data_IF_750874426432
#
_entry.id   IF_750874426432
#
_cell.length_a   1.000
_cell.length_b   1.000
_cell.length_c   1.000
_cell.angle_alpha   90.00
_cell.angle_beta   90.00
_cell.angle_gamma   90.00
#
_symmetry.space_group_name_H-M   'P 1'
#
loop_
_entity.id
_entity.type
_entity.pdbx_description
1 polymer ?
#
# COMPACT_ATOMS: atom_id res chain seq x y z
N UNK A 1 -33.76 -6.03 9.68
CA UNK A 1 -32.70 -6.54 8.95
C UNK A 1 -31.93 -6.05 10.68
N UNK A 2 -30.62 -7.02 10.88
CA UNK A 2 -30.70 -5.65 12.20
C UNK A 2 -28.63 -5.80 11.26
N UNK A 3 -28.49 -4.64 11.38
CA UNK A 3 -27.41 -3.94 10.50
C UNK A 3 -26.12 -4.19 11.43
N UNK A 4 -25.46 -5.22 11.07
CA UNK A 4 -24.30 -5.34 11.43
C UNK A 4 -23.06 -4.29 10.89
N UNK A 5 -22.27 -3.87 11.76
CA UNK A 5 -21.36 -3.01 11.20
C UNK A 5 -20.55 -3.12 10.08
N UNK A 6 -20.45 -2.67 8.94
CA UNK A 6 -19.61 -3.23 7.87
C UNK A 6 -18.31 -3.43 7.77
N UNK A 7 -17.56 -3.60 8.70
CA UNK A 7 -16.36 -4.77 9.17
C UNK A 7 -16.22 -5.69 9.42
N UNK A 8 -17.32 -5.52 10.41
CA UNK A 8 -17.99 -7.35 11.04
C UNK A 8 -18.49 -8.19 9.56
N UNK A 9 -19.11 -7.74 8.66
CA UNK A 9 -19.79 -8.40 7.78
C UNK A 9 -17.96 -9.08 7.14
N UNK A 10 -16.96 -8.15 6.64
CA UNK A 10 -15.80 -8.24 6.11
C UNK A 10 -15.26 -9.31 6.68
N UNK A 11 -15.38 -9.11 8.13
CA UNK A 11 -14.39 -10.85 8.97
C UNK A 11 -14.88 -11.32 9.14
N UNK A 12 -16.54 -11.26 9.38
CA UNK A 12 -17.04 -13.05 9.16
C UNK A 12 -16.95 -13.66 7.44
N UNK A 13 -16.83 -12.61 6.71
CA UNK A 13 -16.61 -13.49 5.64
C UNK A 13 -15.20 -14.11 5.27
N UNK A 14 -14.32 -12.94 5.54
CA UNK A 14 -12.68 -13.95 5.57
C UNK A 14 -12.75 -14.72 6.22
N UNK A 15 -13.36 -15.25 7.15
CA UNK A 15 -13.24 -16.32 8.28
C UNK A 15 -13.05 -17.03 7.96
N UNK A 16 -14.65 -17.58 6.63
CA UNK A 16 -14.80 -18.86 5.84
C UNK A 16 -13.37 -19.07 5.14
N UNK A 17 -12.56 -18.54 5.06
CA UNK A 17 -10.94 -18.91 3.34
C UNK A 17 -9.87 -18.50 4.66
N UNK A 18 -9.51 -19.76 5.32
CA UNK A 18 -8.29 -19.79 6.30
C UNK A 18 -6.92 -19.81 5.20
N UNK A 19 -5.71 -19.24 6.19
CA UNK A 19 -4.48 -19.42 5.61
C UNK A 19 -4.31 -19.04 3.82
N UNK A 20 -3.56 -19.86 2.84
CA UNK A 20 -3.35 -19.37 1.40
C UNK A 20 -5.01 -19.17 0.60
N UNK A 21 -5.95 -19.03 1.53
CA UNK A 21 -7.58 -18.97 1.05
C UNK A 21 -7.89 -18.13 1.31
N UNK A 22 -7.18 -16.92 1.97
CA UNK A 22 -7.34 -15.81 2.29
C UNK A 22 -7.62 -14.69 1.41
N UNK A 23 -7.14 -15.10 -0.42
CA UNK A 23 -7.71 -14.52 -1.62
C UNK A 23 -8.45 -14.35 -2.14
N UNK A 24 -9.30 -15.78 -2.16
CA UNK A 24 -10.85 -16.09 -2.21
C UNK A 24 -11.52 -15.59 -1.85
N UNK A 25 -11.88 -14.97 -0.29
CA UNK A 25 -12.34 -14.47 0.67
C UNK A 25 -12.34 -12.37 -0.06
N UNK A 26 -11.15 -12.36 -0.31
CA UNK A 26 -10.93 -10.78 -1.13
C UNK A 26 -11.51 -10.56 -2.36
N UNK A 27 -11.66 -11.60 -3.23
CA UNK A 27 -12.38 -11.75 -4.44
C UNK A 27 -13.85 -11.75 -4.21
N UNK A 28 -14.37 -12.80 -2.82
CA UNK A 28 -15.57 -12.60 -2.83
C UNK A 28 -15.95 -11.35 -2.47
N UNK A 29 -15.77 -10.58 -1.73
CA UNK A 29 -15.61 -9.08 -1.25
C UNK A 29 -16.11 -8.42 -2.75
N UNK A 30 -15.29 -8.42 -3.33
CA UNK A 30 -15.37 -7.22 -4.77
C UNK A 30 -16.44 -7.88 -5.83
N UNK A 31 -16.46 -9.04 -5.86
CA UNK A 31 -17.89 -10.26 -6.45
C UNK A 31 -18.72 -9.73 -6.35
N UNK A 32 -19.21 -9.63 -4.79
CA UNK A 32 -20.59 -8.93 -4.53
C UNK A 32 -20.51 -7.46 -4.76
N UNK A 33 -19.55 -6.57 -4.34
CA UNK A 33 -19.74 -5.15 -4.55
C UNK A 33 -20.73 -4.52 -3.34
N UNK A 34 -21.13 -5.42 -2.49
CA UNK A 34 -22.10 -4.60 -1.79
C UNK A 34 -21.57 -4.02 -0.54
N UNK A 35 -20.68 -4.34 0.53
CA UNK A 35 -19.68 -4.10 1.09
C UNK A 35 -18.65 -3.68 0.99
N UNK A 36 -17.97 -2.78 1.08
CA UNK A 36 -16.50 -2.40 0.40
C UNK A 36 -15.86 -1.16 1.97
N UNK A 37 -16.18 -1.71 3.24
CA UNK A 37 -15.71 -0.41 3.88
C UNK A 37 -14.34 0.10 4.06
N UNK A 38 -13.46 -0.25 2.95
CA UNK A 38 -12.03 0.58 3.11
C UNK A 38 -12.08 1.47 2.14
N UNK A 39 -12.73 1.01 0.28
CA UNK A 39 -13.11 1.76 -0.53
C UNK A 39 -13.38 3.43 -0.08
N UNK A 40 -12.95 4.59 -0.40
CA UNK A 40 -13.04 5.79 -0.54
C UNK A 40 -13.48 6.55 -1.44
N UNK A 41 -13.31 5.56 -2.68
CA UNK A 41 -13.54 6.53 -4.10
C UNK A 41 -12.48 7.60 -4.29
N UNK A 42 -11.52 7.62 -3.15
CA UNK A 42 -10.42 8.83 -4.16
C UNK A 42 -9.07 8.46 -3.21
N UNK A 43 -8.31 8.91 -3.54
CA UNK A 43 -6.64 8.34 -3.14
C UNK A 43 -7.11 9.61 -1.65
N UNK A 44 -6.19 8.60 -0.28
CA UNK A 44 -5.79 9.62 0.54
C UNK A 44 -5.04 10.62 0.11
N UNK A 45 -5.33 12.06 0.75
CA UNK A 45 -4.87 13.43 0.40
C UNK A 45 -3.18 13.38 0.97
N UNK A 46 -2.97 12.30 1.71
CA UNK A 46 -1.72 12.72 2.78
C UNK A 46 -0.73 12.14 1.40
N UNK A 47 -1.02 11.44 0.34
CA UNK A 47 -0.51 10.89 -1.28
C UNK A 47 -0.13 12.24 -1.56
N UNK A 48 -1.21 12.61 -1.75
CA UNK A 48 -0.75 13.67 -2.46
C UNK A 48 -0.04 14.83 -2.16
N UNK A 49 -0.02 14.84 -0.89
CA UNK A 49 0.86 16.17 -0.23
C UNK A 49 2.52 15.64 -0.20
N UNK A 50 2.11 14.56 0.27
CA UNK A 50 4.03 13.85 0.35
C UNK A 50 4.63 13.96 -1.15
N UNK A 51 3.63 13.66 -2.26
CA UNK A 51 4.70 13.81 -3.73
C UNK A 51 4.32 15.27 -4.01
N UNK A 52 3.94 15.98 -3.53
CA UNK A 52 4.22 17.28 -4.03
C UNK A 52 5.37 18.01 -3.16
N UNK A 53 5.19 17.67 -1.48
CA UNK A 53 6.56 18.54 -0.78
C UNK A 53 7.50 17.32 -1.12
N UNK A 54 6.95 15.84 -1.24
CA UNK A 54 8.43 15.31 -0.71
C UNK A 54 9.69 15.05 -1.65
N UNK A 55 9.35 16.09 -3.10
CA UNK A 55 10.59 15.96 -3.78
C UNK A 55 11.94 15.91 -3.78
N UNK A 56 12.31 16.29 -2.50
CA UNK A 56 13.43 16.46 -1.90
C UNK A 56 13.98 14.69 -1.41
N UNK A 57 12.75 14.35 -1.05
CA UNK A 57 13.07 13.29 -0.28
C UNK A 57 12.91 12.08 -1.54
N UNK A 58 11.95 12.14 -2.37
CA UNK A 58 11.29 11.03 -3.33
C UNK A 58 12.11 10.96 -4.70
N UNK A 59 12.77 11.99 -4.98
CA UNK A 59 13.10 12.36 -6.49
C UNK A 59 12.17 12.83 -7.16
N UNK A 60 12.33 13.08 -8.55
CA UNK A 60 11.69 13.62 -9.74
C UNK A 60 10.96 12.15 -10.15
N UNK A 61 9.93 12.29 -10.50
CA UNK A 61 8.70 11.38 -10.83
C UNK A 61 9.05 10.65 -12.38
N UNK A 62 9.75 11.62 -12.95
CA UNK A 62 10.48 11.39 -14.65
C UNK A 62 11.55 12.38 -14.47
N UNK A 63 12.64 12.26 -15.30
CA UNK A 63 13.48 12.73 -16.32
C UNK A 63 13.66 12.98 -17.95
N UNK A 64 13.42 13.68 -18.43
CA UNK A 64 13.99 14.66 -19.32
C UNK A 64 15.62 14.42 -20.10
N UNK A 65 15.43 13.24 -21.09
CA UNK A 65 16.69 12.49 -21.29
C UNK A 65 16.48 12.48 -22.97
N UNK A 66 18.17 12.59 -23.48
CA UNK A 66 17.95 12.93 -24.87
C UNK A 66 17.73 11.62 -25.77
N UNK A 67 16.78 10.60 -24.98
CA UNK A 67 16.38 9.75 -25.72
C UNK A 67 14.25 10.32 -25.21
N UNK A 68 13.78 11.16 -24.89
CA UNK A 68 12.50 11.28 -24.36
C UNK A 68 12.65 11.27 -23.08
N UNK A 69 11.35 11.04 -22.69
CA UNK A 69 11.12 11.30 -20.82
C UNK A 69 11.32 9.86 -20.49
N UNK A 70 12.00 9.73 -19.67
CA UNK A 70 12.56 8.49 -18.72
C UNK A 70 11.11 8.31 -17.47
N UNK A 71 10.46 7.50 -17.49
CA UNK A 71 10.00 7.78 -15.94
C UNK A 71 10.23 6.94 -15.06
N UNK A 72 10.04 6.80 -14.06
CA UNK A 72 9.72 5.97 -12.57
C UNK A 72 8.67 5.26 -12.27
N UNK A 73 9.04 3.99 -11.99
CA UNK A 73 7.60 2.86 -11.84
C UNK A 73 7.55 2.94 -10.68
N UNK A 74 6.09 3.04 -9.87
CA UNK A 74 5.36 3.34 -8.86
C UNK A 74 4.25 2.00 -8.72
N UNK A 75 4.31 1.08 -7.67
CA UNK A 75 3.33 -0.04 -7.18
C UNK A 75 2.62 0.49 -6.42
N UNK A 76 1.22 0.04 -6.69
CA UNK A 76 0.22 -0.01 -5.32
C UNK A 76 -0.26 -1.38 -5.07
N UNK A 77 0.31 -2.19 -3.79
CA UNK A 77 -0.09 -3.53 -4.12
C UNK A 77 -1.74 -3.47 -3.42
N UNK A 78 -2.40 -4.72 -3.13
CA UNK A 78 -4.00 -4.48 -2.96
C UNK A 78 -4.78 -3.00 -3.34
N UNK A 79 -4.80 -2.78 -5.07
CA UNK A 79 -4.88 -1.22 -5.22
C UNK A 79 -6.48 -0.99 -5.44
N UNK A 80 -7.07 -1.87 -5.22
CA UNK A 80 -8.64 -1.98 -4.97
C UNK A 80 -9.85 -1.30 -6.24
N UNK A 81 -10.03 -0.09 -6.07
CA UNK A 81 -10.39 0.79 -7.28
C UNK A 81 -9.69 1.29 -7.70
N UNK A 82 -8.35 1.59 -6.99
CA UNK A 82 -7.24 1.92 -8.07
C UNK A 82 -6.87 3.23 -8.15
N UNK A 83 -7.38 4.42 -7.85
CA UNK A 83 -7.62 5.42 -7.29
C UNK A 83 -6.30 6.62 -6.97
N UNK A 84 -5.23 5.35 -6.43
CA UNK A 84 -4.00 6.02 -6.28
C UNK A 84 -3.41 5.78 -6.86
N UNK A 85 -3.03 5.12 -7.97
CA UNK A 85 -2.78 4.39 -8.89
C UNK A 85 -2.95 5.96 -9.88
N UNK A 86 -3.86 6.01 -10.62
CA UNK A 86 -4.31 7.31 -11.33
C UNK A 86 -4.05 8.50 -11.20
N UNK A 87 -3.75 8.97 -9.45
CA UNK A 87 -2.63 10.26 -8.69
C UNK A 87 -1.62 10.07 -9.01
N UNK A 88 -0.94 8.48 -8.96
CA UNK A 88 0.81 8.59 -9.33
C UNK A 88 0.51 8.92 -10.35
N UNK A 89 0.05 8.46 -11.33
CA UNK A 89 0.09 8.23 -13.20
C UNK A 89 -0.10 10.01 -13.33
N UNK A 90 -1.02 10.78 -12.36
CA UNK A 90 -0.98 12.09 -12.77
C UNK A 90 0.54 13.02 -12.15
N UNK A 91 0.93 12.70 -11.48
CA UNK A 91 2.16 12.84 -10.88
C UNK A 91 3.39 12.78 -11.91
N UNK A 92 3.38 11.60 -13.19
CA UNK A 92 3.74 11.11 -14.49
C UNK A 92 4.84 10.00 -14.08
N UNK A 93 4.45 9.44 -12.84
CA UNK A 93 4.83 7.98 -12.75
C UNK A 93 4.36 6.86 -14.06
N UNK A 94 5.14 5.88 -14.43
CA UNK A 94 4.25 4.70 -15.14
C UNK A 94 3.98 3.64 -13.72
N UNK A 95 2.97 3.80 -13.44
CA UNK A 95 2.06 3.57 -12.18
C UNK A 95 1.47 1.79 -12.25
N UNK A 96 1.48 1.51 -11.44
CA UNK A 96 0.73 -0.38 -11.56
C UNK A 96 -0.11 -0.68 -10.95
N UNK A 97 -1.02 -0.64 -10.52
CA UNK A 97 -1.61 -1.68 -9.41
C UNK A 97 -2.25 -2.75 -9.37
N UNK A 98 -1.49 -3.53 -8.44
CA UNK A 98 -2.14 -5.06 -8.02
C UNK A 98 -3.14 -5.57 -7.41
N UNK A 99 -3.60 -6.02 -8.23
CA UNK A 99 -5.17 -6.51 -7.17
C UNK A 99 -4.92 -8.17 -7.62
N UNK A 100 -5.63 -8.99 -6.51
CA UNK A 100 -6.26 -9.92 -6.55
C UNK A 100 -7.27 -10.49 -7.08
N UNK A 101 -8.40 -9.84 -6.93
CA UNK A 101 -9.64 -9.63 -7.32
C UNK A 101 -9.95 -9.44 -9.35
N UNK A 102 -10.47 -10.52 -10.09
CA UNK A 102 -10.89 -10.16 -11.38
C UNK A 102 -12.06 -8.70 -11.19
N UNK A 103 -12.60 -8.95 -10.63
CA UNK A 103 -13.77 -8.14 -10.35
C UNK A 103 -13.45 -6.32 -9.93
N UNK A 104 -12.31 -6.43 -9.23
CA UNK A 104 -11.87 -4.90 -8.44
C UNK A 104 -11.08 -4.80 -9.71
N UNK A 105 -10.18 -5.42 -10.59
CA UNK A 105 -9.79 -4.93 -11.92
C UNK A 105 -10.64 -4.28 -12.88
N UNK A 106 -11.98 -4.82 -13.05
CA UNK A 106 -12.38 -4.34 -13.55
C UNK A 106 -13.14 -2.91 -13.17
N UNK A 107 -13.43 -2.96 -11.70
CA UNK A 107 -13.70 -1.44 -10.87
C UNK A 107 -12.15 -0.46 -11.05
N UNK A 108 -11.00 -1.21 -11.26
CA UNK A 108 -10.40 0.31 -11.45
C UNK A 108 -10.36 0.71 -13.39
N UNK A 109 -10.92 -0.28 -14.38
CA UNK A 109 -11.08 0.46 -14.86
C UNK A 109 -12.07 0.84 -15.58
N UNK A 110 -12.75 0.68 -14.81
CA UNK A 110 -14.45 2.01 -14.91
C UNK A 110 -13.62 2.95 -14.45
N UNK A 111 -12.79 2.95 -13.05
CA UNK A 111 -12.54 4.24 -12.09
C UNK A 111 -11.80 5.03 -13.40
N UNK A 112 -10.87 4.73 -14.14
CA UNK A 112 -9.86 5.19 -14.96
C UNK A 112 -10.61 5.96 -15.93
N UNK A 113 -11.73 5.09 -16.63
CA UNK A 113 -12.54 5.79 -18.05
C UNK A 113 -13.58 6.62 -17.59
N UNK A 114 -13.79 6.55 -16.52
CA UNK A 114 -14.92 7.41 -15.78
C UNK A 114 -14.32 8.92 -15.16
N UNK A 115 -12.88 8.71 -14.53
CA UNK A 115 -12.55 9.26 -13.24
C UNK A 115 -11.02 10.10 -14.16
N UNK A 116 -10.60 9.44 -14.64
CA UNK A 116 -8.97 10.06 -15.33
C UNK A 116 -8.96 11.23 -14.91
N UNK A 117 -9.71 12.44 -15.22
CA UNK A 117 -9.84 13.53 -15.50
C UNK A 117 -9.64 14.21 -14.25
N UNK A 118 -10.22 13.51 -12.70
CA UNK A 118 -10.38 14.10 -11.56
C UNK A 118 -8.77 14.93 -11.53
N UNK A 119 -7.70 14.13 -11.95
CA UNK A 119 -6.38 13.64 -11.55
C UNK A 119 -5.64 14.51 -12.65
N UNK A 120 -5.44 15.62 -12.97
CA UNK A 120 -4.66 16.55 -13.69
C UNK A 120 -3.09 16.19 -13.46
N UNK A 121 -3.07 16.31 -14.63
CA UNK A 121 -1.28 16.27 -15.19
C UNK A 121 -0.68 17.13 -13.87
N UNK A 122 0.77 16.75 -13.22
CA UNK A 122 1.04 17.99 -12.31
C UNK A 122 2.91 18.43 -12.78
N UNK A 123 2.91 17.75 -14.09
CA UNK A 123 3.71 18.74 -14.33
C UNK A 123 4.13 18.76 -16.08
N UNK A 124 3.39 19.34 -16.77
CA UNK A 124 2.89 19.50 -18.33
C UNK A 124 4.45 18.75 -19.11
N UNK A 125 5.58 19.35 -18.82
CA UNK A 125 6.23 19.19 -19.27
C UNK A 125 7.04 17.78 -19.54
N UNK A 126 6.61 16.86 -18.56
CA UNK A 126 6.62 15.18 -18.14
C UNK A 126 5.17 15.02 -18.63
N UNK A 127 3.90 15.39 -18.21
CA UNK A 127 2.79 14.88 -18.88
C UNK A 127 2.30 13.43 -17.85
N UNK A 128 1.11 12.75 -18.40
CA UNK A 128 0.86 11.90 -17.19
C UNK A 128 1.29 10.15 -18.03
N UNK A 129 1.58 9.37 -16.78
CA UNK A 129 2.13 8.15 -17.23
C UNK A 129 1.48 7.55 -17.40
N UNK A 130 1.87 6.01 -17.48
CA UNK A 130 1.50 4.96 -17.79
C UNK A 130 0.27 4.53 -16.77
N UNK A 131 -0.98 4.01 -16.92
CA UNK A 131 -1.48 3.34 -16.04
C UNK A 131 -1.59 1.90 -16.13
N UNK A 132 -1.49 0.83 -15.73
CA UNK A 132 -1.38 -1.09 -15.88
C UNK A 132 -2.51 -1.43 -14.26
N UNK A 133 -3.24 -1.48 -14.57
CA UNK A 133 -3.72 -2.89 -13.64
C UNK A 133 -3.38 -3.97 -13.88
N UNK A 134 -2.79 -4.80 -13.01
CA UNK A 134 -2.77 -6.10 -12.81
C UNK A 134 -3.06 -7.05 -12.29
N UNK A 135 -3.95 -8.03 -12.63
CA UNK A 135 -4.42 -9.97 -12.15
C UNK A 135 -3.54 -10.17 -11.46
N UNK A 136 -3.17 -10.26 -9.78
CA UNK A 136 -2.34 -11.31 -9.58
C UNK A 136 -1.70 -11.25 -7.98
N UNK A 137 -1.45 -12.18 -7.46
CA UNK A 137 -0.73 -12.36 -6.28
C UNK A 137 0.42 -10.86 -5.69
N UNK A 138 0.04 -10.35 -4.90
CA UNK A 138 1.44 -10.19 -4.57
C UNK A 138 2.50 -10.65 -3.66
N UNK A 139 2.31 -11.95 -3.50
CA UNK A 139 3.27 -12.78 -3.07
C UNK A 139 4.06 -13.79 -3.88
N UNK A 140 2.96 -13.59 -5.29
CA UNK A 140 4.14 -14.16 -6.57
C UNK A 140 4.15 -13.29 -7.42
N UNK A 141 5.31 -13.85 -8.42
CA UNK A 141 6.39 -13.71 -9.66
C UNK A 141 5.48 -13.25 -11.00
N UNK A 142 4.36 -14.28 -11.08
CA UNK A 142 3.72 -14.49 -12.27
C UNK A 142 3.52 -13.45 -13.20
N UNK A 143 2.49 -12.12 -12.52
CA UNK A 143 2.45 -10.64 -12.89
C UNK A 143 3.38 -9.99 -13.02
N UNK A 144 4.77 -9.95 -12.15
CA UNK A 144 5.87 -9.71 -13.02
C UNK A 144 6.31 -9.46 -14.04
N UNK A 145 6.51 -11.15 -14.45
CA UNK A 145 6.35 -11.42 -15.88
C UNK A 145 5.66 -10.91 -16.86
N UNK A 146 4.19 -10.70 -16.69
CA UNK A 146 2.94 -10.31 -17.75
C UNK A 146 3.04 -8.74 -17.82
N UNK A 147 3.58 -8.02 -16.87
CA UNK A 147 4.20 -6.55 -16.97
C UNK A 147 5.49 -6.68 -17.81
N UNK A 148 6.28 -7.42 -17.77
CA UNK A 148 7.59 -6.84 -18.09
C UNK A 148 8.38 -6.36 -17.24
N UNK A 149 7.85 -6.34 -15.86
CA UNK A 149 8.60 -5.78 -14.81
C UNK A 149 9.68 -6.65 -14.26
N UNK A 150 11.12 -6.80 -14.00
CA UNK A 150 11.50 -7.37 -13.40
C UNK A 150 11.65 -7.27 -11.73
N UNK A 151 12.28 -8.07 -10.34
CA UNK A 151 12.12 -8.03 -9.25
C UNK A 151 13.66 -6.83 -9.34
N UNK A 152 12.69 -5.78 -8.27
CA UNK A 152 14.11 -4.69 -7.78
C UNK A 152 13.37 -4.01 -8.67
N UNK A 153 12.22 -3.80 -9.58
CA UNK A 153 12.42 -2.70 -10.51
C UNK A 153 11.45 -1.72 -9.86
N UNK A 154 10.88 -1.80 -9.02
CA UNK A 154 9.95 -0.53 -8.76
C UNK A 154 10.71 0.80 -8.14
N UNK A 155 10.68 1.95 -8.66
CA UNK A 155 11.13 3.09 -7.60
C UNK A 155 10.19 3.46 -7.25
N UNK A 156 9.20 3.02 -6.51
CA UNK A 156 8.40 3.75 -5.75
C UNK A 156 7.33 2.62 -5.46
N UNK A 157 6.60 2.16 -3.98
CA UNK A 157 5.70 1.43 -3.53
C UNK A 157 5.14 2.01 -2.49
N UNK A 158 3.72 2.47 -2.55
CA UNK A 158 2.62 2.67 -1.86
C UNK A 158 1.67 1.61 -0.37
N UNK A 159 2.12 1.59 -0.17
CA UNK A 159 1.25 0.75 0.68
C UNK A 159 0.45 1.27 1.91
N UNK A 160 -1.19 1.41 1.26
CA UNK A 160 -2.18 1.82 2.09
C UNK A 160 -3.18 0.87 1.85
N UNK A 161 -3.82 0.74 3.97
CA UNK A 161 -4.71 -0.43 3.50
C UNK A 161 -4.42 -1.58 3.36
N UNK A 162 -3.43 -1.96 2.83
CA UNK A 162 -2.66 -3.80 2.39
C UNK A 162 -2.00 -4.22 3.53
N UNK A 163 -0.99 -3.47 4.16
CA UNK A 163 -0.58 -3.88 5.66
C UNK A 163 -1.57 -4.25 6.67
N UNK A 164 -2.92 -3.88 7.37
CA UNK A 164 -3.56 -3.90 8.22
C UNK A 164 -4.78 -4.60 7.18
N UNK A 165 -4.39 -4.85 5.78
CA UNK A 165 -5.62 -6.13 5.36
C UNK A 165 -5.25 -7.74 5.37
N UNK A 166 -3.74 -7.58 5.70
CA UNK A 166 -3.14 -8.79 6.28
C UNK A 166 -3.46 -9.61 7.27
N UNK A 167 -3.37 -10.95 7.71
CA UNK A 167 -3.27 -11.59 8.70
C UNK A 167 -1.70 -11.27 9.14
N UNK A 168 -1.66 -10.84 10.71
CA UNK A 168 -0.47 -10.72 11.35
C UNK A 168 0.69 -11.72 11.05
N UNK A 169 0.39 -13.12 10.72
CA UNK A 169 1.74 -14.33 10.18
C UNK A 169 1.82 -13.70 8.79
N UNK A 170 1.02 -13.10 8.09
CA UNK A 170 1.56 -12.72 6.89
C UNK A 170 2.47 -11.39 6.24
N UNK A 171 2.82 -11.19 7.52
CA UNK A 171 3.70 -9.65 7.30
C UNK A 171 5.00 -10.20 7.28
N UNK A 172 5.62 -11.17 7.88
CA UNK A 172 7.26 -11.53 7.74
C UNK A 172 7.07 -11.78 5.86
N UNK A 173 6.21 -12.57 4.91
CA UNK A 173 6.54 -12.04 3.86
C UNK A 173 5.86 -10.98 3.34
N UNK A 174 5.31 -10.45 3.39
CA UNK A 174 4.87 -8.73 2.93
C UNK A 174 5.99 -8.01 2.98
N UNK A 175 7.07 -8.01 4.34
CA UNK A 175 8.41 -7.27 4.22
C UNK A 175 9.05 -7.65 3.52
N UNK A 176 9.59 -9.20 3.02
CA UNK A 176 10.29 -9.60 2.31
C UNK A 176 10.05 -9.18 0.98
N UNK A 177 9.10 -9.20 0.59
CA UNK A 177 8.24 -9.09 -0.72
C UNK A 177 8.59 -7.40 -1.49
N UNK A 178 8.21 -6.53 -0.05
CA UNK A 178 8.92 -5.24 -0.94
C UNK A 178 9.86 -4.87 -0.83
N UNK A 179 11.08 -5.77 -0.38
CA UNK A 179 12.70 -5.96 -0.58
C UNK A 179 13.01 -6.69 -1.51
N UNK A 180 12.25 -7.33 -2.68
CA UNK A 180 12.32 -7.72 -3.18
C UNK A 180 11.78 -7.17 -4.90
N UNK A 181 10.58 -6.23 -4.41
CA UNK A 181 10.35 -5.70 -5.63
C UNK A 181 10.94 -4.02 -5.46
N UNK A 182 11.54 -3.84 -4.39
CA UNK A 182 11.98 -2.16 -4.91
C UNK A 182 13.22 -1.88 -5.03
N UNK A 183 13.34 -1.32 -5.83
CA UNK A 183 14.54 -1.00 -6.58
C UNK A 183 16.28 -0.49 -5.59
N UNK A 184 16.97 -0.75 -5.83
CA UNK A 184 17.92 -0.71 -4.81
C UNK A 184 18.21 0.83 -4.38
N UNK A 185 18.84 1.01 -3.22
CA UNK A 185 19.05 2.50 -2.52
C UNK A 185 19.62 3.62 -3.15
N UNK A 186 20.00 4.45 -3.52
CA UNK A 186 19.20 5.35 -2.88
C UNK A 186 17.44 5.53 -3.61
N UNK A 187 17.59 4.73 -4.82
CA UNK A 187 16.37 5.17 -5.68
C UNK A 187 14.78 4.82 -5.33
N UNK A 188 14.99 3.17 -4.79
CA UNK A 188 13.78 2.99 -4.63
C UNK A 188 13.02 3.60 -3.20
N UNK A 189 11.91 3.48 -3.30
CA UNK A 189 11.27 4.18 -2.00
C UNK A 189 10.40 3.37 -1.80
N UNK A 190 9.60 2.88 -0.33
CA UNK A 190 8.34 2.18 0.26
C UNK A 190 7.68 3.67 0.88
N UNK A 191 6.67 4.25 0.77
CA UNK A 191 5.68 4.60 1.47
C UNK A 191 4.48 4.01 1.91
N UNK A 192 4.80 3.95 3.44
CA UNK A 192 3.67 3.48 4.20
C UNK A 192 2.71 4.61 4.80
N UNK A 193 1.44 4.55 4.62
CA UNK A 193 0.51 5.17 5.54
C UNK A 193 -0.14 4.11 6.31
N UNK A 194 0.59 4.80 7.34
CA UNK A 194 0.09 3.92 8.98
C UNK A 194 -0.81 4.33 9.43
N UNK A 195 -2.14 2.76 8.92
CA UNK A 195 -3.51 3.17 9.47
C UNK A 195 -3.66 1.33 9.61
N UNK A 196 -4.60 1.04 10.75
CA UNK A 196 -5.03 2.05 11.98
C UNK A 196 -4.00 1.28 13.29
N UNK A 197 -3.31 2.85 13.73
CA UNK A 197 -2.10 3.06 14.30
C UNK A 197 -2.43 2.73 16.14
N UNK A 198 -3.79 2.95 16.12
CA UNK A 198 -4.54 2.90 17.77
C UNK A 198 -5.78 2.11 17.90
N UNK A 199 -5.68 1.01 17.06
CA UNK A 199 -6.51 0.02 16.90
C UNK A 199 -6.40 -0.67 18.00
N UNK A 200 -6.66 -1.13 18.83
CA UNK A 200 -6.82 -2.67 19.91
C UNK A 200 -6.06 -3.49 18.92
N UNK A 201 -5.01 -4.43 19.22
CA UNK A 201 -4.38 -5.10 18.76
C UNK A 201 -4.84 -6.40 18.78
N UNK A 202 -5.90 -7.07 20.35
CA UNK A 202 -6.75 -8.09 20.16
C UNK A 202 -8.04 -7.78 19.21
N UNK A 203 -8.05 -6.85 18.83
CA UNK A 203 -9.56 -6.45 18.04
C UNK A 203 -9.57 -7.10 16.53
N UNK A 204 -10.68 -7.98 15.80
CA UNK A 204 -10.42 -8.70 14.73
C UNK A 204 -10.31 -7.80 13.61
N UNK A 205 -9.51 -8.37 12.95
CA UNK A 205 -9.06 -7.68 11.76
C UNK A 205 -10.21 -8.09 10.20
N UNK A 206 -10.30 -7.96 9.05
CA UNK A 206 -9.00 -6.37 8.68
C UNK A 206 -10.21 -4.88 8.77
N UNK A 207 -9.32 -3.94 8.97
CA UNK A 207 -8.13 -3.86 9.29
C UNK A 207 -7.66 -4.19 10.77
N UNK A 208 -6.51 -5.13 10.63
CA UNK A 208 -5.92 -5.78 11.94
C UNK A 208 -5.54 -4.21 12.20
N UNK A 209 -4.61 -4.16 13.83
CA UNK A 209 -3.89 -3.15 13.87
C UNK A 209 -2.88 -3.26 13.49
N UNK A 210 -2.53 -2.07 12.86
CA UNK A 210 -1.06 -1.52 12.54
C UNK A 210 -0.72 -0.11 13.34
N UNK A 211 -0.18 -0.27 14.42
CA UNK A 211 0.96 0.43 14.83
C UNK A 211 2.37 0.72 14.56
N UNK A 212 2.99 1.31 14.88
CA UNK A 212 4.48 1.95 13.67
C UNK A 212 5.60 1.10 14.36
N UNK A 213 5.70 0.40 15.23
CA UNK A 213 6.37 -0.64 15.54
C UNK A 213 6.49 -2.15 15.07
N UNK A 214 4.92 -1.80 14.45
CA UNK A 214 4.81 -3.33 13.63
C UNK A 214 5.63 -2.92 11.85
N UNK A 215 5.75 -1.66 11.90
CA UNK A 215 6.23 -1.63 10.58
C UNK A 215 7.91 -1.25 10.82
N UNK A 216 8.56 -0.70 11.87
CA UNK A 216 9.68 -1.45 12.30
C UNK A 216 9.91 -2.29 12.47
N UNK A 217 9.27 -3.43 13.13
CA UNK A 217 9.69 -4.45 13.10
C UNK A 217 10.22 -5.60 11.94
N UNK A 218 8.62 -5.29 11.12
CA UNK A 218 9.01 -6.22 9.81
C UNK A 218 10.00 -5.57 8.66
N UNK A 219 9.71 -4.67 8.52
CA UNK A 219 10.74 -4.00 8.00
C UNK A 219 12.03 -3.42 8.23
N UNK A 220 12.82 -4.04 9.74
CA UNK A 220 13.79 -4.27 9.56
C UNK A 220 14.50 -5.54 9.90
N UNK A 221 13.74 -6.48 9.57
CA UNK A 221 13.91 -8.07 10.10
C UNK A 221 12.72 -8.48 8.54
N UNK A 222 13.30 -8.19 7.17
CA UNK A 222 12.01 -8.93 6.07
C UNK A 222 12.70 -10.49 6.31
N UNK A 223 10.99 -10.96 6.01
CA UNK A 223 10.92 -12.65 6.04
C UNK A 223 11.27 -13.68 7.62
N UNK A 224 11.20 -12.45 8.26
CA UNK A 224 11.80 -13.11 9.62
C UNK A 224 10.26 -13.30 10.63
N UNK A 225 9.73 -14.15 11.38
CA UNK A 225 9.32 -14.52 11.98
C UNK A 225 9.21 -13.21 13.41
N UNK A 226 8.26 -12.19 13.62
CA UNK A 226 8.29 -11.13 15.29
C UNK A 226 7.29 -11.78 15.80
N UNK A 227 8.25 -11.40 17.24
CA UNK A 227 7.35 -12.31 18.52
C UNK A 227 6.39 -11.53 18.45
N UNK A 228 4.99 -11.88 18.94
CA UNK A 228 4.19 -11.06 19.58
C UNK A 228 4.27 -11.16 21.21
N UNK A 229 3.23 -10.40 22.17
CA UNK A 229 2.55 -10.97 23.25
C UNK A 229 1.32 -11.32 23.67
N UNK A 230 0.78 -11.62 24.36
CA UNK A 230 -0.42 -12.29 24.68
C UNK A 230 -1.59 -11.62 24.46
N UNK A 231 -0.80 -10.06 24.76
CA UNK A 231 -1.91 -9.07 24.16
C UNK A 231 -2.21 -8.14 23.06
N UNK A 232 -1.47 -8.97 21.94
CA UNK A 232 -1.22 -9.09 20.49
C UNK A 232 -0.02 -7.31 20.06
N UNK A 233 0.97 -7.09 21.03
CA UNK A 233 1.78 -6.10 20.94
C UNK A 233 3.05 -6.84 20.25
N UNK A 234 4.04 -6.05 19.37
CA UNK A 234 5.21 -6.83 19.35
C UNK A 234 6.05 -6.98 20.72
N UNK A 235 7.12 -7.74 21.04
CA UNK A 235 8.25 -8.17 21.64
C UNK A 235 9.59 -7.44 20.81
N UNK A 236 9.73 -5.86 20.66
CA UNK A 236 10.30 -5.63 20.16
C UNK A 236 12.20 -6.11 20.35
N UNK A 237 13.13 -6.36 19.98
CA UNK A 237 14.32 -6.55 20.73
C UNK A 237 15.03 -5.05 20.33
N UNK A 238 15.22 -3.99 21.22
CA UNK A 238 15.97 -2.40 20.68
C UNK A 238 17.17 -3.06 20.27
N UNK A 239 18.07 -4.03 20.64
CA UNK A 239 19.43 -4.15 20.84
C UNK A 239 19.60 -5.20 19.88
N UNK A 240 18.66 -5.57 19.08
CA UNK A 240 18.79 -6.51 17.87
C UNK A 240 19.36 -5.80 16.70
N UNK A 241 20.68 -6.05 16.10
CA UNK A 241 21.21 -4.95 14.95
C UNK A 241 20.29 -5.41 13.80
N UNK A 242 19.80 -4.72 12.66
CA UNK A 242 18.77 -5.20 11.75
C UNK A 242 19.11 -5.86 11.00
N UNK A 243 18.55 -6.21 9.85
CA UNK A 243 19.10 -7.00 8.90
C UNK A 243 19.55 -6.39 8.09
N UNK A 244 20.89 -7.40 7.26
CA UNK A 244 21.71 -6.59 5.94
C UNK A 244 20.25 -6.53 4.55
N UNK A 245 19.33 -7.26 4.58
CA UNK A 245 18.07 -6.93 3.65
C UNK A 245 17.50 -6.09 3.85
N UNK A 246 17.64 -5.43 5.24
CA UNK A 246 16.35 -4.73 6.00
C UNK A 246 16.14 -3.47 5.53
N UNK A 247 15.05 -2.79 5.75
CA UNK A 247 14.81 -1.63 5.19
C UNK A 247 14.94 -0.48 6.54
N UNK A 248 15.19 0.80 5.74
CA UNK A 248 15.74 1.93 6.86
C UNK A 248 14.45 3.09 6.12
N UNK A 249 14.18 3.57 8.07
CA UNK A 249 12.91 4.58 7.96
C UNK A 249 13.85 5.51 7.80
N UNK A 250 13.45 6.52 6.10
CA UNK A 250 14.44 7.70 6.00
C UNK A 250 13.32 8.88 6.46
N UNK A 251 12.18 8.63 6.89
CA UNK A 251 11.19 9.98 7.03
C UNK A 251 9.77 9.24 7.95
N UNK A 252 9.17 9.87 8.71
CA UNK A 252 8.51 9.47 9.05
C UNK A 252 7.95 10.74 9.86
N UNK A 253 6.42 11.11 9.81
CA UNK A 253 5.47 12.56 9.68
C UNK A 253 4.05 12.01 10.35
N UNK A 254 3.20 12.60 10.89
CA UNK A 254 2.08 13.09 10.89
C UNK A 254 1.49 13.84 9.56
N UNK A 255 0.95 13.10 8.96
CA UNK A 255 0.29 14.23 7.59
C UNK A 255 -0.50 15.15 7.68
N UNK A 256 -0.70 16.24 7.63
CA UNK A 256 -1.61 17.01 7.44
C UNK A 256 -3.20 16.53 7.11
N UNK A 257 -3.38 16.60 6.24
CA UNK A 257 -4.79 15.93 5.81
C UNK A 257 -4.88 14.50 5.98
N UNK A 258 -5.75 13.57 6.10
CA UNK A 258 -5.96 12.18 5.58
C UNK A 258 -7.24 12.39 6.06
N UNK A 259 -7.93 10.83 5.26
CA UNK A 259 -9.24 10.37 4.75
C UNK A 259 -9.64 10.21 6.01
N UNK A 260 -11.19 10.41 6.55
CA UNK A 260 -11.71 10.61 8.09
C UNK A 260 -11.60 9.44 8.77
N UNK A 261 -11.10 8.43 8.52
CA UNK A 261 -11.10 7.15 9.23
C UNK A 261 -9.24 6.84 9.73
N UNK A 262 -8.94 7.57 9.56
CA UNK A 262 -7.60 8.02 9.73
C UNK A 262 -7.54 9.03 10.67
N UNK A 263 -8.62 9.37 11.48
CA UNK A 263 -8.90 10.99 12.71
C UNK A 263 -9.58 10.19 13.41
N UNK A 264 -9.83 10.65 14.51
CA UNK A 264 -10.29 10.63 16.03
C UNK A 264 -11.14 11.51 16.04
N UNK A 265 -12.25 10.88 16.88
CA UNK A 265 -13.24 11.64 17.48
C UNK A 265 -13.25 13.35 17.26
N UNK A 266 -12.26 13.64 17.98
CA UNK A 266 -12.21 15.21 18.00
C UNK A 266 -11.51 15.89 16.28
N UNK A 267 -11.30 15.25 15.33
CA UNK A 267 -10.80 15.19 14.10
C UNK A 267 -9.21 15.50 14.08
N UNK A 268 -8.20 15.00 15.12
CA UNK A 268 -7.14 14.75 15.09
C UNK A 268 -6.60 13.70 14.55
N UNK A 269 -5.60 13.81 13.33
CA UNK A 269 -4.95 12.78 12.62
C UNK A 269 -4.05 11.98 13.30
N UNK A 270 -4.97 10.66 12.91
CA UNK A 270 -3.33 9.37 14.23
C UNK A 270 -2.90 8.75 12.85
N UNK A 271 -3.34 8.62 11.70
CA UNK A 271 -2.41 8.16 10.47
C UNK A 271 -0.83 8.42 10.51
N UNK A 272 -0.18 8.31 10.23
CA UNK A 272 1.71 8.38 10.30
C UNK A 272 2.13 7.98 8.55
N UNK A 273 2.49 8.58 8.09
CA UNK A 273 3.49 8.78 6.69
C UNK A 273 5.01 8.02 7.32
N UNK A 274 5.02 7.27 6.62
CA UNK A 274 6.77 6.53 6.34
C UNK A 274 7.38 6.40 5.29
N UNK A 275 8.48 6.70 5.38
CA UNK A 275 9.19 6.54 4.43
C UNK A 275 10.15 5.45 4.09
N UNK A 276 10.58 4.60 3.34
CA UNK A 276 11.62 3.22 3.74
C UNK A 276 12.30 3.31 2.45
N UNK A 277 13.88 2.72 3.05
CA UNK A 277 14.46 2.28 1.48
C UNK A 277 15.39 1.08 2.40
N UNK A 278 15.50 0.23 1.17
CA UNK A 278 16.50 -0.56 1.48
C UNK A 278 18.11 -0.33 1.80
N UNK A 279 18.53 -1.39 2.75
CA UNK A 279 19.78 -0.75 3.13
C UNK A 279 20.65 -1.01 2.51
#
# INVERSE_FOLDING_TARGET
>A
MSGQEPHAVVHERLSKYPGERYRDGWDELWNRGDVLPWDRGMPNPALEDTLTQGRALLGKPAEITENGIKRKKALVPGCGRGVDVLLLASFGYDAYGLEYSASAIEVCKQEEAKNADKYPVRDEQIGRGSVTFVHGDFFEDDWLEKIGVPRNGFDLVYDYTFFCALNPSMRPKWALRHTQLLAPAPRGNLICLEFPTHKDPLAPGPPFAAPSDAYMEHLSYPGEEIPYDDKGRIKANLLRPANDNGMERVSFWQPERTHDKGKDATGEVRDRVSVWRLR
#
